data_IF_978282094797
#
_entry.id   IF_978282094797
#
_cell.length_a   1.000
_cell.length_b   1.000
_cell.length_c   1.000
_cell.angle_alpha   90.00
_cell.angle_beta   90.00
_cell.angle_gamma   90.00
#
_symmetry.space_group_name_H-M   'P 1'
#
loop_
_entity.id
_entity.type
_entity.pdbx_description
1 polymer ?
#
# COMPACT_ATOMS: atom_id res chain seq x y z
N UNK A 1 26.62 7.54 47.09
CA UNK A 1 26.16 6.51 46.67
C UNK A 1 25.96 6.24 45.21
N UNK A 2 26.65 5.65 44.41
CA UNK A 2 26.61 5.64 43.25
C UNK A 2 26.03 4.67 42.37
N UNK A 3 25.08 5.85 41.66
CA UNK A 3 23.96 5.15 40.49
C UNK A 3 24.46 4.55 39.71
N UNK A 4 24.59 3.09 39.91
CA UNK A 4 24.52 2.10 38.81
C UNK A 4 23.75 2.53 37.59
N UNK A 5 24.14 3.34 36.50
CA UNK A 5 24.19 3.58 35.33
C UNK A 5 23.72 1.85 34.04
N UNK A 6 22.46 1.28 34.73
CA UNK A 6 21.86 0.77 33.65
C UNK A 6 21.64 1.07 32.36
N UNK A 7 22.61 1.28 31.31
CA UNK A 7 22.06 1.02 30.13
C UNK A 7 20.89 -0.09 29.44
N UNK A 8 19.47 0.91 29.25
CA UNK A 8 18.24 -0.17 28.79
C UNK A 8 18.44 -0.39 27.51
N UNK A 9 18.63 -2.05 27.21
CA UNK A 9 18.44 -2.93 26.04
C UNK A 9 17.76 -2.23 25.45
N UNK A 10 17.07 -2.37 24.13
CA UNK A 10 16.01 -2.50 23.43
C UNK A 10 16.07 -3.60 22.55
N UNK A 11 14.54 -4.17 22.34
CA UNK A 11 14.70 -5.51 21.64
C UNK A 11 12.79 -5.00 20.83
N UNK A 12 12.42 -4.35 20.11
CA UNK A 12 11.02 -4.17 19.88
C UNK A 12 9.92 -4.91 19.00
N UNK A 13 8.91 -5.11 19.58
CA UNK A 13 8.27 -6.16 18.90
C UNK A 13 6.77 -5.39 18.99
N UNK A 14 5.86 -5.06 18.02
CA UNK A 14 4.26 -4.86 18.27
C UNK A 14 3.88 -5.03 16.94
N UNK A 15 2.96 -4.23 16.91
CA UNK A 15 1.90 -3.96 16.05
C UNK A 15 1.83 -2.83 15.46
N UNK A 16 1.82 -2.39 14.20
CA UNK A 16 1.66 -1.01 13.43
C UNK A 16 0.80 -0.92 12.75
N UNK A 17 0.06 0.06 12.76
CA UNK A 17 -0.86 0.68 12.62
C UNK A 17 -1.41 1.97 11.56
N UNK A 18 -1.60 2.15 10.25
CA UNK A 18 -1.89 3.36 9.96
C UNK A 18 -3.22 3.70 9.66
N UNK A 19 -3.92 5.02 9.82
CA UNK A 19 -5.25 5.71 9.84
C UNK A 19 -5.26 6.95 9.19
N UNK A 20 -6.08 7.49 9.51
CA UNK A 20 -6.43 9.23 9.16
C UNK A 20 -5.27 9.55 9.51
N UNK A 21 -4.63 10.98 8.51
CA UNK A 21 -3.52 12.05 9.92
C UNK A 21 -4.19 12.79 10.71
N UNK A 22 -3.92 13.04 11.81
CA UNK A 22 -3.92 13.58 12.80
C UNK A 22 -3.94 14.75 12.48
N UNK A 23 -5.14 15.91 12.34
CA UNK A 23 -5.17 17.36 11.49
C UNK A 23 -5.01 18.47 12.76
N UNK A 24 -5.76 17.84 14.16
CA UNK A 24 -5.47 18.60 15.11
C UNK A 24 -5.12 17.50 16.85
N UNK A 25 -3.92 18.43 17.38
CA UNK A 25 -3.20 17.78 18.41
C UNK A 25 -4.60 17.11 20.02
N UNK A 26 -5.33 18.01 19.67
CA UNK A 26 -7.05 17.94 21.14
C UNK A 26 -7.65 16.90 20.58
N UNK A 27 -7.71 16.34 19.44
CA UNK A 27 -8.67 15.27 18.80
C UNK A 27 -8.05 13.60 19.14
N UNK A 28 -6.59 13.30 19.31
CA UNK A 28 -5.57 12.18 19.41
C UNK A 28 -6.07 11.68 18.23
N UNK A 29 -5.07 10.45 17.86
CA UNK A 29 -5.05 10.00 16.94
C UNK A 29 -6.43 9.03 16.31
N UNK A 30 -7.13 8.85 15.30
CA UNK A 30 -8.23 8.25 14.93
C UNK A 30 -7.69 7.28 14.69
N UNK A 31 -8.84 6.40 15.39
CA UNK A 31 -8.55 4.66 14.81
C UNK A 31 -8.03 4.33 13.71
N UNK A 32 -6.92 3.28 13.45
CA UNK A 32 -6.24 2.94 12.24
C UNK A 32 -6.67 1.74 11.69
N UNK A 33 -6.18 0.89 10.89
CA UNK A 33 -6.66 -0.45 10.22
C UNK A 33 -4.54 -0.93 11.16
N UNK A 34 -5.48 -2.22 11.05
CA UNK A 34 -3.23 -2.80 10.98
C UNK A 34 -2.39 -2.84 9.75
N UNK A 35 -1.40 -2.71 9.50
CA UNK A 35 -0.77 -3.43 8.58
C UNK A 35 -0.16 -4.07 8.32
N UNK A 36 -0.15 -5.30 9.55
CA UNK A 36 0.32 -6.29 9.09
C UNK A 36 1.57 -6.70 10.01
N UNK A 37 2.32 -7.71 9.01
CA UNK A 37 3.94 -8.29 9.71
C UNK A 37 4.82 -7.09 9.11
N UNK A 38 5.47 -6.12 10.07
CA UNK A 38 6.34 -5.27 9.57
C UNK A 38 7.39 -5.24 10.10
N UNK A 39 8.95 -5.13 9.31
CA UNK A 39 9.86 -5.16 10.26
C UNK A 39 10.78 -3.57 9.52
N UNK A 40 12.16 -3.64 10.29
CA UNK A 40 12.39 -1.89 10.51
C UNK A 40 12.14 -0.68 10.58
N UNK A 41 11.12 -0.37 11.08
CA UNK A 41 10.60 0.67 12.10
C UNK A 41 11.81 1.46 12.45
N UNK A 42 11.91 2.31 11.61
CA UNK A 42 13.40 3.35 11.47
C UNK A 42 12.95 4.81 11.57
N UNK A 43 13.25 5.91 12.67
CA UNK A 43 13.09 6.80 12.65
C UNK A 43 13.93 7.71 12.56
N UNK A 44 14.12 8.79 11.47
CA UNK A 44 15.66 9.42 11.49
C UNK A 44 15.68 10.95 11.47
N UNK A 45 15.50 11.37 12.04
CA UNK A 45 15.44 13.00 11.88
C UNK A 45 16.84 13.64 10.88
N UNK A 46 16.58 14.63 10.48
CA UNK A 46 16.98 15.74 9.68
C UNK A 46 17.71 16.60 10.25
N UNK A 47 18.87 16.83 10.74
CA UNK A 47 19.40 17.17 11.78
C UNK A 47 20.38 18.30 11.12
N UNK A 48 20.01 19.56 10.74
CA UNK A 48 21.47 20.47 10.49
C UNK A 48 21.31 21.50 11.63
N UNK A 49 23.04 21.55 11.69
CA UNK A 49 23.93 22.54 12.17
C UNK A 49 24.20 24.09 12.06
N UNK A 50 23.50 24.82 12.44
CA UNK A 50 24.15 26.16 12.04
C UNK A 50 25.24 26.92 12.43
N UNK A 51 25.73 27.20 11.88
CA UNK A 51 27.40 28.04 12.13
C UNK A 51 26.71 29.76 13.10
N UNK A 52 27.15 29.24 14.71
CA UNK A 52 27.25 30.29 15.37
C UNK A 52 28.32 30.55 15.78
N UNK A 53 28.17 31.52 16.71
CA UNK A 53 29.23 32.16 17.51
C UNK A 53 30.19 30.70 18.88
N UNK A 54 30.96 30.85 19.23
CA UNK A 54 31.73 29.43 20.23
C UNK A 54 30.98 30.48 21.51
N UNK A 55 30.97 31.43 21.54
CA UNK A 55 30.20 31.91 22.80
C UNK A 55 28.64 31.83 22.93
N UNK A 56 27.75 31.47 22.02
CA UNK A 56 26.39 30.79 22.04
C UNK A 56 26.11 29.92 22.60
N UNK A 57 25.33 29.65 24.09
CA UNK A 57 24.87 28.50 24.85
C UNK A 57 24.10 27.74 24.39
N UNK A 58 23.61 28.25 23.27
CA UNK A 58 21.57 27.92 22.58
C UNK A 58 22.68 26.63 21.65
N UNK A 59 21.06 26.00 21.58
CA UNK A 59 21.38 24.74 20.80
C UNK A 59 21.51 25.38 19.18
N UNK A 60 22.69 25.26 18.39
CA UNK A 60 22.30 25.32 16.60
C UNK A 60 22.01 24.37 15.93
N UNK A 61 21.23 23.31 16.50
CA UNK A 61 21.19 22.10 15.87
C UNK A 61 19.35 22.70 15.73
N UNK A 62 19.28 22.93 14.15
CA UNK A 62 17.60 23.00 13.48
C UNK A 62 17.20 21.45 12.88
N UNK A 63 16.48 20.71 13.41
CA UNK A 63 15.36 19.96 12.68
C UNK A 63 14.54 20.29 10.93
N UNK A 64 15.14 19.84 10.02
CA UNK A 64 14.65 20.26 8.79
C UNK A 64 13.39 19.26 8.38
N UNK A 65 13.91 18.15 9.52
CA UNK A 65 12.90 17.37 8.73
C UNK A 65 12.64 16.03 9.42
N UNK A 66 11.84 14.94 9.64
CA UNK A 66 11.66 13.56 10.36
C UNK A 66 11.27 12.79 9.10
N UNK A 67 11.70 11.60 8.86
CA UNK A 67 11.83 10.33 8.26
C UNK A 67 11.42 9.17 8.63
N UNK A 68 10.47 8.25 8.25
CA UNK A 68 9.97 6.76 8.95
C UNK A 68 10.34 5.62 7.82
N UNK A 69 11.11 5.15 7.84
CA UNK A 69 11.17 3.70 7.07
C UNK A 69 10.68 2.61 7.90
N UNK A 70 10.12 2.02 6.74
CA UNK A 70 9.18 1.00 7.36
C UNK A 70 9.41 -0.22 6.34
N UNK A 71 9.35 -1.87 6.40
CA UNK A 71 9.26 -2.32 5.71
C UNK A 71 8.05 -3.69 5.98
N UNK A 72 6.71 -3.34 4.92
CA UNK A 72 5.50 -4.14 4.95
C UNK A 72 5.88 -5.38 4.30
N UNK A 73 5.40 -7.22 5.05
CA UNK A 73 5.14 -8.10 4.28
C UNK A 73 4.10 -8.38 4.04
N UNK A 74 3.34 -8.58 2.57
CA UNK A 74 2.57 -8.60 2.46
C UNK A 74 2.08 -7.56 1.43
N UNK A 75 1.43 -8.38 0.14
CA UNK A 75 0.74 -7.52 -0.95
C UNK A 75 -0.72 -7.00 -1.17
N UNK A 76 -1.62 -7.45 0.05
CA UNK A 76 -2.66 -6.66 0.66
C UNK A 76 -3.22 -5.39 -0.18
N UNK A 77 -4.56 -5.41 -1.06
CA UNK A 77 -4.57 -4.44 -1.46
C UNK A 77 -4.53 -2.99 -0.96
N UNK A 78 -4.93 -2.75 0.52
CA UNK A 78 -4.62 -1.61 1.55
C UNK A 78 -3.28 -1.12 1.27
N UNK A 79 -2.13 -2.26 1.54
CA UNK A 79 -0.70 -2.07 1.83
C UNK A 79 -0.19 -1.64 0.61
N UNK A 80 -0.67 -2.23 -0.92
CA UNK A 80 -0.49 -1.66 -2.23
C UNK A 80 -0.90 -0.34 -2.72
N UNK A 81 -2.43 0.30 -2.27
CA UNK A 81 -3.05 1.50 -2.62
C UNK A 81 -1.97 2.17 -1.22
N UNK A 82 -1.84 2.21 -0.06
CA UNK A 82 -0.75 3.00 0.42
C UNK A 82 0.85 3.39 -0.23
N UNK A 83 1.32 1.90 -0.80
CA UNK A 83 2.06 1.97 -1.52
C UNK A 83 2.24 2.91 -2.87
N UNK A 84 1.78 2.62 -3.69
CA UNK A 84 1.39 3.17 -5.41
C UNK A 84 0.09 4.53 -4.87
N UNK A 85 0.01 5.37 -4.18
CA UNK A 85 -0.64 6.59 -3.71
C UNK A 85 -2.14 6.48 -4.26
N UNK A 86 -2.68 4.98 -4.82
CA UNK A 86 -4.07 4.83 -5.01
C UNK A 86 -5.34 4.85 -4.50
N UNK A 87 -6.04 5.10 -5.06
CA UNK A 87 -7.73 4.64 -4.43
C UNK A 87 -8.12 3.29 -4.48
N UNK A 88 -8.25 2.59 -2.98
CA UNK A 88 -8.65 1.47 -3.44
C UNK A 88 -10.43 1.78 -3.72
N UNK A 89 -10.91 0.92 -5.00
CA UNK A 89 -12.06 0.97 -5.72
C UNK A 89 -13.01 -0.55 -5.10
N UNK A 90 -14.27 -0.06 -4.65
CA UNK A 90 -14.65 -1.43 -4.42
C UNK A 90 -15.43 -1.87 -5.89
N UNK A 91 -15.21 -3.48 -6.15
CA UNK A 91 -15.60 -3.84 -7.20
C UNK A 91 -16.69 -4.97 -7.27
N UNK A 92 -17.84 -4.24 -7.37
CA UNK A 92 -19.05 -4.73 -7.61
C UNK A 92 -19.34 -5.79 -8.75
N UNK A 93 -19.82 -6.92 -8.59
CA UNK A 93 -20.36 -7.51 -9.19
C UNK A 93 -21.79 -7.37 -10.21
N UNK A 94 -21.30 -6.74 -11.46
CA UNK A 94 -21.57 -6.45 -12.92
C UNK A 94 -21.72 -6.48 -13.71
N UNK A 95 -22.79 -6.94 -15.07
CA UNK A 95 -22.73 -7.57 -16.38
C UNK A 95 -22.07 -6.36 -16.63
N UNK A 96 -20.76 -6.86 -17.49
CA UNK A 96 -19.79 -5.61 -18.88
C UNK A 96 -20.18 -6.81 -19.88
N UNK A 97 -20.24 -5.71 -20.88
CA UNK A 97 -20.27 -6.33 -22.64
C UNK A 97 -18.30 -5.66 -22.78
N UNK A 98 -17.51 -6.29 -23.00
CA UNK A 98 -16.35 -5.87 -23.72
C UNK A 98 -16.52 -6.16 -25.35
N UNK A 99 -15.83 -5.12 -26.22
CA UNK A 99 -15.42 -5.75 -27.62
C UNK A 99 -14.44 -5.06 -28.20
N UNK A 100 -14.14 -6.28 -28.67
CA UNK A 100 -12.29 -6.50 -28.80
C UNK A 100 -12.47 -6.54 -30.74
N UNK A 101 -11.94 -5.41 -30.92
CA UNK A 101 -11.69 -5.79 -32.25
C UNK A 101 -10.72 -6.65 -32.70
N UNK A 102 -11.23 -7.01 -33.81
CA UNK A 102 -10.18 -8.24 -34.04
C UNK A 102 -10.03 -8.23 -35.80
N UNK A 103 -9.88 -7.56 -36.52
CA UNK A 103 -9.85 -7.13 -37.79
C UNK A 103 -9.03 -7.54 -38.55
N UNK A 104 -8.54 -8.62 -39.64
CA UNK A 104 -7.58 -8.79 -40.22
C UNK A 104 -6.82 -9.75 -39.46
N UNK A 105 -7.21 -9.85 -38.15
CA UNK A 105 -5.83 -10.60 -37.58
C UNK A 105 -6.05 -12.20 -37.65
N UNK A 106 -4.72 -12.71 -37.57
CA UNK A 106 -4.36 -14.37 -37.33
C UNK A 106 -3.99 -13.99 -35.89
N UNK A 107 -4.89 -15.38 -35.63
CA UNK A 107 -4.00 -15.61 -33.51
C UNK A 107 -4.24 -16.90 -34.32
N UNK A 108 -3.23 -17.71 -32.95
CA UNK A 108 -3.11 -19.09 -32.81
C UNK A 108 -4.08 -19.59 -31.97
N UNK A 109 -4.38 -20.88 -31.99
CA UNK A 109 -5.00 -21.69 -30.54
C UNK A 109 -3.86 -21.35 -29.72
N UNK A 110 -4.76 -20.79 -28.82
CA UNK A 110 -4.41 -20.65 -27.27
C UNK A 110 -4.35 -19.28 -27.26
N UNK A 111 -4.38 -18.25 -27.67
CA UNK A 111 -4.24 -16.73 -27.93
C UNK A 111 -6.15 -16.16 -26.98
N UNK A 112 -5.30 -15.39 -25.94
CA UNK A 112 -6.62 -14.56 -25.23
C UNK A 112 -7.21 -13.88 -25.72
N UNK A 113 -8.29 -13.19 -25.52
CA UNK A 113 -9.22 -12.32 -26.06
C UNK A 113 -9.54 -11.41 -24.77
N UNK A 114 -8.70 -10.29 -24.10
CA UNK A 114 -8.42 -10.24 -23.39
C UNK A 114 -9.44 -8.85 -22.54
N UNK A 115 -10.83 -9.21 -21.46
CA UNK A 115 -11.33 -7.87 -20.70
C UNK A 115 -10.93 -7.15 -20.04
N UNK A 116 -11.26 -6.14 -19.42
CA UNK A 116 -10.54 -5.13 -19.26
C UNK A 116 -11.30 -5.71 -17.39
N UNK A 117 -11.93 -6.38 -17.48
CA UNK A 117 -11.84 -6.82 -15.58
C UNK A 117 -12.04 -8.53 -15.52
N UNK A 118 -11.58 -9.27 -14.73
CA UNK A 118 -11.63 -10.55 -14.03
C UNK A 118 -13.47 -11.01 -14.59
N UNK A 119 -13.58 -12.12 -14.90
CA UNK A 119 -14.43 -12.72 -15.22
C UNK A 119 -15.05 -14.02 -14.33
N UNK A 120 -16.37 -13.45 -14.21
CA UNK A 120 -16.87 -14.89 -13.34
C UNK A 120 -17.51 -16.06 -14.22
N UNK A 121 -16.16 -16.88 -13.77
CA UNK A 121 -16.26 -18.12 -14.83
C UNK A 121 -17.44 -18.90 -14.46
N UNK A 122 -17.92 -18.69 -12.97
CA UNK A 122 -19.21 -19.72 -12.39
C UNK A 122 -20.65 -19.20 -13.61
N UNK A 123 -20.88 -17.83 -13.88
CA UNK A 123 -21.81 -17.14 -14.36
C UNK A 123 -21.94 -17.41 -16.03
N UNK A 124 -22.85 -16.86 -16.41
CA UNK A 124 -22.76 -17.31 -17.93
C UNK A 124 -22.23 -16.18 -18.64
N UNK A 125 -21.08 -16.92 -19.79
CA UNK A 125 -20.54 -15.80 -20.18
C UNK A 125 -20.91 -16.27 -21.70
N UNK A 126 -20.84 -15.04 -22.43
CA UNK A 126 -21.51 -15.26 -24.03
C UNK A 126 -20.94 -14.55 -24.91
N UNK A 127 -20.07 -14.58 -25.88
CA UNK A 127 -18.91 -14.57 -26.80
C UNK A 127 -20.26 -14.61 -28.56
N UNK A 128 -19.95 -13.47 -28.68
CA UNK A 128 -20.53 -13.14 -29.90
C UNK A 128 -19.73 -11.85 -31.22
N UNK A 129 -18.74 -13.51 -32.03
CA UNK A 129 -17.78 -12.99 -33.35
C UNK A 129 -19.25 -12.13 -34.36
N UNK A 130 -19.21 -11.29 -34.94
CA UNK A 130 -19.53 -10.15 -36.03
C UNK A 130 -20.10 -11.02 -37.06
N UNK A 131 -19.18 -12.49 -37.40
CA UNK A 131 -18.85 -12.76 -38.63
C UNK A 131 -19.10 -14.02 -38.75
N UNK A 132 -19.33 -14.81 -37.45
CA UNK A 132 -19.16 -16.45 -37.42
C UNK A 132 -20.33 -16.63 -36.19
N UNK A 133 -20.99 -18.06 -35.93
CA UNK A 133 -21.53 -18.40 -34.51
C UNK A 133 -19.92 -19.03 -33.84
N UNK A 134 -19.83 -18.86 -32.56
CA UNK A 134 -19.14 -19.51 -32.24
C UNK A 134 -19.64 -20.47 -30.63
N UNK A 135 -19.29 -21.58 -30.14
CA UNK A 135 -19.54 -22.70 -29.59
C UNK A 135 -18.21 -23.21 -28.51
N UNK A 136 -18.67 -22.43 -27.35
CA UNK A 136 -17.94 -22.89 -26.22
C UNK A 136 -17.57 -24.20 -25.84
N UNK A 137 -16.13 -24.61 -25.36
CA UNK A 137 -15.31 -25.53 -25.87
C UNK A 137 -15.00 -26.54 -26.80
N UNK A 138 -15.13 -25.72 -28.37
CA UNK A 138 -15.25 -25.80 -29.09
C UNK A 138 -14.27 -24.67 -29.95
N UNK A 139 -14.77 -23.51 -30.06
CA UNK A 139 -13.78 -22.59 -30.95
C UNK A 139 -12.97 -22.19 -29.23
N UNK A 140 -13.23 -21.56 -28.11
CA UNK A 140 -13.50 -20.72 -27.34
C UNK A 140 -13.70 -21.31 -26.08
N UNK A 141 -12.43 -20.93 -24.54
CA UNK A 141 -13.08 -21.51 -23.52
C UNK A 141 -13.10 -20.63 -22.87
N UNK A 142 -13.66 -20.12 -21.36
CA UNK A 142 -13.58 -19.14 -20.34
C UNK A 142 -12.64 -19.31 -19.73
N UNK A 143 -11.79 -17.67 -19.44
CA UNK A 143 -10.46 -17.87 -18.67
C UNK A 143 -10.72 -16.18 -17.74
N UNK A 144 -10.30 -16.52 -16.62
CA UNK A 144 -10.39 -15.46 -14.97
C UNK A 144 -10.36 -14.03 -15.92
N UNK A 145 -9.11 -13.94 -17.09
CA UNK A 145 -9.37 -12.46 -17.73
C UNK A 145 -9.80 -12.62 -19.20
N UNK A 146 -10.72 -12.84 -19.60
CA UNK A 146 -11.06 -13.04 -20.83
C UNK A 146 -11.55 -14.57 -21.20
N UNK A 147 -11.13 -14.84 -22.57
CA UNK A 147 -11.42 -16.23 -23.26
C UNK A 147 -10.34 -16.52 -24.08
N UNK A 148 -10.07 -17.46 -23.87
CA UNK A 148 -8.92 -18.58 -24.29
C UNK A 148 -9.37 -19.33 -25.97
N UNK A 149 -8.77 -18.87 -27.01
CA UNK A 149 -9.01 -19.49 -28.25
C UNK A 149 -8.46 -20.85 -28.03
N UNK A 150 -9.60 -21.93 -28.47
CA UNK A 150 -9.19 -23.15 -28.43
C UNK A 150 -8.95 -23.68 -30.04
N UNK A 151 -9.30 -22.77 -30.99
CA UNK A 151 -8.76 -22.82 -32.20
C UNK A 151 -8.53 -21.40 -32.88
N UNK A 152 -7.06 -21.63 -33.79
CA UNK A 152 -6.75 -20.52 -34.51
C UNK A 152 -7.80 -19.69 -35.18
N UNK A 153 -7.95 -18.38 -35.13
CA UNK A 153 -8.63 -17.49 -35.39
C UNK A 153 -8.01 -16.64 -37.00
N UNK A 154 -8.93 -16.97 -37.58
CA UNK A 154 -8.51 -15.70 -39.17
C UNK A 154 -9.90 -15.07 -39.09
N UNK A 155 -9.31 -13.65 -38.77
CA UNK A 155 -11.05 -12.74 -38.91
C UNK A 155 -10.93 -12.05 -39.92
N UNK A 156 -11.90 -11.87 -40.79
CA UNK A 156 -12.63 -11.08 -41.60
C UNK A 156 -11.68 -9.32 -41.56
N UNK A 157 -11.93 -8.27 -42.34
CA UNK A 157 -11.93 -6.92 -41.78
C UNK A 157 -13.14 -6.49 -41.45
N UNK A 158 -12.71 -5.89 -40.71
CA UNK A 158 -14.17 -4.94 -39.79
C UNK A 158 -14.93 -6.31 -38.61
N UNK A 159 -14.18 -7.31 -38.78
CA UNK A 159 -14.16 -7.80 -37.33
C UNK A 159 -14.53 -7.96 -36.25
N UNK A 160 -15.34 -7.91 -35.11
CA UNK A 160 -15.14 -8.11 -33.88
C UNK A 160 -15.54 -8.98 -33.00
N UNK A 161 -15.21 -9.34 -31.84
CA UNK A 161 -16.16 -9.89 -31.30
C UNK A 161 -16.14 -9.52 -29.78
N UNK A 162 -17.37 -9.40 -29.75
CA UNK A 162 -18.44 -9.22 -28.11
C UNK A 162 -18.69 -10.10 -27.33
N UNK A 163 -17.76 -9.73 -26.09
CA UNK A 163 -17.80 -10.98 -24.91
C UNK A 163 -19.00 -10.22 -23.91
N UNK A 164 -19.64 -10.29 -23.44
CA UNK A 164 -20.66 -10.56 -22.33
C UNK A 164 -20.52 -10.97 -21.28
N UNK A 165 -20.19 -10.82 -20.32
CA UNK A 165 -19.70 -11.61 -18.78
C UNK A 165 -20.05 -10.97 -17.76
N UNK A 166 -20.00 -11.53 -16.12
CA UNK A 166 -20.21 -10.97 -15.35
C UNK A 166 -19.02 -10.42 -14.28
N UNK A 167 -18.57 -9.43 -14.03
CA UNK A 167 -17.58 -9.08 -13.33
C UNK A 167 -17.46 -9.77 -12.23
N UNK A 168 -16.42 -10.62 -11.51
CA UNK A 168 -15.74 -10.74 -10.32
C UNK A 168 -16.20 -10.17 -9.15
N UNK A 169 -16.51 -10.33 -8.19
CA UNK A 169 -16.90 -9.89 -7.19
C UNK A 169 -15.80 -9.56 -5.89
N UNK A 170 -15.31 -10.12 -5.75
CA UNK A 170 -13.94 -10.66 -5.15
C UNK A 170 -12.49 -9.80 -5.92
N UNK A 171 -12.55 -9.34 -6.39
CA UNK A 171 -11.24 -8.28 -7.08
C UNK A 171 -11.11 -6.88 -6.38
N UNK A 172 -9.82 -6.87 -6.06
CA UNK A 172 -9.94 -5.66 -5.30
C UNK A 172 -9.49 -4.70 -6.61
N UNK A 173 -9.77 -3.39 -6.94
CA UNK A 173 -9.22 -2.75 -7.82
C UNK A 173 -8.53 -1.21 -6.93
N UNK A 174 -7.56 -0.91 -7.97
CA UNK A 174 -6.26 0.10 -7.50
C UNK A 174 -6.72 0.96 -8.59
N UNK A 175 -6.68 2.38 -8.02
CA UNK A 175 -6.83 3.21 -9.32
C UNK A 175 -5.55 4.72 -8.60
N UNK A 176 -4.27 4.35 -9.41
CA UNK A 176 -3.45 4.95 -9.48
C UNK A 176 -3.44 6.01 -9.58
N UNK A 177 -4.01 6.59 -10.36
CA UNK A 177 -4.38 7.93 -11.46
C UNK A 177 -5.11 9.19 -10.75
N UNK A 178 -5.94 8.64 -9.83
CA UNK A 178 -6.71 9.49 -9.01
C UNK A 178 -5.96 9.17 -7.32
N UNK A 179 -4.95 9.09 -7.20
CA UNK A 179 -4.16 8.77 -5.84
C UNK A 179 -4.04 10.40 -5.57
N UNK A 180 -4.95 10.61 -4.52
CA UNK A 180 -4.27 11.86 -3.80
C UNK A 180 -3.32 12.02 -2.56
N UNK A 181 -2.57 13.10 -2.55
CA UNK A 181 -1.05 12.95 -1.51
C UNK A 181 -1.87 12.57 -0.49
N UNK A 182 -2.08 11.53 0.07
CA UNK A 182 -2.80 11.17 1.34
C UNK A 182 -2.05 11.09 2.31
N UNK A 183 -2.10 12.07 2.92
CA UNK A 183 -1.46 12.07 4.50
C UNK A 183 -2.15 11.11 5.21
N UNK A 184 -0.79 10.35 6.31
CA UNK A 184 -1.30 9.45 7.47
C UNK A 184 -1.26 9.42 8.58
N UNK A 185 -1.91 8.98 9.52
CA UNK A 185 -1.64 8.96 11.11
C UNK A 185 -0.96 7.51 10.95
N UNK A 186 0.12 7.24 11.74
CA UNK A 186 1.31 6.14 11.95
C UNK A 186 1.03 5.93 13.76
N UNK A 187 0.62 4.76 13.81
CA UNK A 187 1.29 3.77 15.63
C UNK A 187 1.75 2.97 15.45
N UNK A 188 3.09 2.42 16.26
CA UNK A 188 3.39 1.67 16.68
C UNK A 188 3.01 1.67 18.13
N UNK A 189 2.53 0.40 18.27
CA UNK A 189 2.19 -0.18 19.99
C UNK A 189 2.67 -1.57 20.03
N UNK A 190 3.50 -1.51 21.08
CA UNK A 190 4.25 -2.73 21.21
C UNK A 190 4.77 -2.84 22.69
N UNK A 191 5.71 -3.84 22.76
CA UNK A 191 6.55 -4.79 24.03
C UNK A 191 8.39 -4.30 23.75
N UNK A 192 8.76 -3.58 24.61
CA UNK A 192 10.38 -3.77 24.35
C UNK A 192 10.65 -5.44 25.34
N UNK A 193 11.33 -6.64 24.16
CA UNK A 193 11.13 -7.59 24.51
C UNK A 193 12.66 -7.65 25.65
N UNK A 194 13.36 -6.82 25.77
CA UNK A 194 14.97 -6.63 27.16
C UNK A 194 14.07 -6.42 28.18
N UNK A 195 13.00 -5.80 28.35
CA UNK A 195 12.77 -5.30 29.77
C UNK A 195 11.19 -5.76 29.84
N UNK A 196 10.56 -6.15 28.66
CA UNK A 196 9.32 -6.45 29.16
C UNK A 196 8.22 -5.06 29.07
N UNK A 197 8.59 -4.16 29.07
CA UNK A 197 7.95 -2.40 29.08
C UNK A 197 7.22 -2.21 28.06
N UNK A 198 5.71 -1.53 27.89
CA UNK A 198 5.48 -1.09 26.54
C UNK A 198 5.85 -0.04 26.04
N UNK A 199 6.39 -0.17 24.72
CA UNK A 199 6.30 1.38 24.00
C UNK A 199 5.32 1.47 23.07
N UNK A 200 4.99 2.78 22.65
CA UNK A 200 4.18 3.40 22.16
C UNK A 200 4.65 4.59 21.06
N UNK A 201 4.81 4.57 19.49
CA UNK A 201 5.30 5.59 19.03
C UNK A 201 4.00 6.06 17.92
N UNK A 202 3.94 7.20 18.15
CA UNK A 202 2.66 7.75 17.13
C UNK A 202 3.44 9.25 16.32
N UNK A 203 3.36 8.48 15.28
CA UNK A 203 3.31 9.90 13.90
C UNK A 203 2.29 10.24 13.66
N UNK A 204 2.01 11.73 13.53
CA UNK A 204 0.73 12.33 13.30
C UNK A 204 0.14 12.21 11.90
N UNK A 205 1.83 13.00 11.20
CA UNK A 205 1.05 13.06 9.45
C UNK A 205 2.36 12.80 9.07
N UNK A 206 2.13 11.45 8.16
CA UNK A 206 3.09 11.03 7.53
C UNK A 206 2.31 10.64 6.16
N UNK A 207 3.35 11.22 4.86
CA UNK A 207 3.39 11.14 3.86
C UNK A 207 4.16 9.75 3.30
N UNK A 208 3.66 8.65 2.86
CA UNK A 208 4.11 7.73 2.09
C UNK A 208 4.31 7.60 1.08
N UNK A 209 5.91 7.12 0.40
CA UNK A 209 6.01 6.95 -0.28
C UNK A 209 7.37 5.90 -0.95
N UNK A 210 6.82 5.26 -1.91
CA UNK A 210 7.35 4.34 -2.41
C UNK A 210 9.06 4.13 -2.15
N UNK A 211 9.69 3.35 -1.45
CA UNK A 211 10.87 3.77 -1.37
C UNK A 211 11.56 2.28 -2.41
N UNK A 212 12.39 3.20 -3.61
CA UNK A 212 12.47 2.34 -4.62
C UNK A 212 11.57 1.28 -5.17
N UNK A 213 11.69 0.03 -5.75
CA UNK A 213 10.51 -0.92 -7.08
C UNK A 213 9.80 -1.61 -5.86
N UNK A 214 8.61 -2.43 -6.39
CA UNK A 214 7.96 -2.86 -6.04
C UNK A 214 8.38 -4.75 -6.36
N UNK A 215 9.00 -5.14 -6.11
CA UNK A 215 9.43 -6.67 -6.65
C UNK A 215 8.12 -7.65 -6.70
N UNK A 216 7.76 -7.82 -7.89
CA UNK A 216 6.36 -8.81 -8.12
C UNK A 216 6.68 -10.26 -8.39
N UNK A 217 7.73 -10.32 -8.62
CA UNK A 217 8.48 -11.84 -9.25
C UNK A 217 9.83 -12.24 -8.58
N UNK A 218 10.02 -12.74 -7.20
CA UNK A 218 11.06 -13.23 -6.95
C UNK A 218 10.48 -14.70 -5.89
N UNK A 219 12.01 -15.41 -5.83
CA UNK A 219 11.79 -16.38 -4.68
C UNK A 219 11.86 -16.39 -3.65
N UNK A 220 11.95 -15.05 -2.67
CA UNK A 220 11.62 -14.49 -1.31
C UNK A 220 10.25 -14.26 -1.20
N UNK A 221 9.90 -14.01 0.34
CA UNK A 221 8.76 -13.24 0.50
C UNK A 221 9.29 -12.04 0.22
N UNK A 222 8.05 -11.66 -1.10
CA UNK A 222 8.06 -9.84 -1.53
C UNK A 222 7.73 -9.02 -0.11
N UNK A 223 7.88 -8.05 -0.19
CA UNK A 223 7.73 -6.78 0.91
C UNK A 223 7.44 -5.62 -0.24
N UNK A 224 7.10 -4.27 0.35
CA UNK A 224 6.69 -3.50 0.21
C UNK A 224 7.86 -2.09 1.07
N UNK A 225 8.76 -1.34 1.07
CA UNK A 225 9.36 -0.99 1.66
C UNK A 225 8.57 0.88 1.32
N UNK A 226 8.64 1.43 2.50
CA UNK A 226 7.99 2.54 1.96
C UNK A 226 8.76 3.86 3.48
N UNK A 227 9.08 4.83 2.57
CA UNK A 227 9.48 5.75 3.58
C UNK A 227 8.43 7.06 3.78
N UNK A 228 8.17 7.50 4.95
CA UNK A 228 7.08 8.23 5.13
C UNK A 228 7.98 9.32 5.77
N UNK A 229 7.43 10.59 5.21
CA UNK A 229 7.68 12.23 5.58
C UNK A 229 6.97 12.14 6.50
N UNK A 230 7.22 12.93 7.22
CA UNK A 230 6.75 13.25 8.86
C UNK A 230 6.65 14.76 8.45
N UNK A 231 5.20 15.43 8.59
CA UNK A 231 4.73 16.86 8.67
C UNK A 231 4.59 17.41 10.05
N UNK A 232 4.91 17.97 10.47
CA UNK A 232 4.58 19.03 12.00
C UNK A 232 2.92 18.99 12.05
N UNK A 233 3.01 18.62 13.53
CA UNK A 233 1.54 19.31 13.84
C UNK A 233 1.81 20.21 14.91
N UNK A 234 0.94 21.68 14.78
CA UNK A 234 0.72 22.86 15.85
C UNK A 234 -0.19 22.08 17.19
N UNK A 235 0.65 22.40 18.06
CA UNK A 235 0.42 21.94 19.39
C UNK A 235 0.10 23.19 20.19
N UNK A 236 -1.39 23.58 21.26
CA UNK A 236 -1.57 24.44 21.86
C UNK A 236 0.11 24.64 22.80
N UNK A 237 0.17 26.35 23.13
CA UNK A 237 1.29 26.64 23.94
C UNK A 237 2.53 25.43 23.69
N UNK A 238 2.82 24.76 22.82
CA UNK A 238 4.43 24.38 22.37
C UNK A 238 4.64 24.37 21.81
N UNK A 239 5.91 23.87 21.19
CA UNK A 239 6.67 23.78 19.51
C UNK A 239 5.72 22.76 19.00
N UNK A 240 5.55 22.56 17.36
CA UNK A 240 4.92 22.17 16.54
C UNK A 240 6.05 20.50 17.05
N UNK A 241 5.21 19.14 16.74
CA UNK A 241 5.89 17.69 16.97
C UNK A 241 5.41 16.80 15.36
N UNK A 242 6.49 16.55 15.16
CA UNK A 242 6.52 15.48 14.07
C UNK A 242 5.50 13.88 14.86
N UNK A 243 5.99 13.54 15.91
CA UNK A 243 6.33 12.11 16.63
C UNK A 243 5.94 12.65 18.04
N UNK A 244 5.41 11.00 18.50
CA UNK A 244 5.65 11.48 20.10
C UNK A 244 5.77 9.65 20.57
N UNK A 245 7.14 9.81 21.07
CA UNK A 245 7.25 8.02 22.11
C UNK A 245 7.32 8.03 23.15
N UNK A 246 5.88 7.26 23.51
CA UNK A 246 6.26 7.23 24.80
C UNK A 246 6.28 5.66 25.42
N UNK A 247 7.46 5.68 26.34
CA UNK A 247 8.04 4.45 26.92
C UNK A 247 7.36 4.10 28.79
N UNK A 248 7.27 2.97 29.11
CA UNK A 248 7.13 3.11 30.64
C UNK A 248 8.78 3.60 31.17
N UNK A 249 8.55 4.16 32.40
CA UNK A 249 9.43 4.65 33.16
C UNK A 249 10.57 3.95 33.68
N UNK A 250 11.88 3.92 33.79
CA UNK A 250 12.57 2.96 34.28
C UNK A 250 12.42 3.45 35.92
N UNK A 251 11.61 2.20 36.78
CA UNK A 251 12.29 2.52 37.97
C UNK A 251 13.94 2.14 38.71
N UNK A 252 14.74 3.12 38.94
CA UNK A 252 15.62 3.13 39.60
C UNK A 252 15.59 2.54 41.22
N UNK A 253 15.67 1.51 41.38
CA UNK A 253 15.93 0.79 42.77
C UNK A 253 16.79 1.33 43.05
#
# INVERSE_FOLDING_TARGET
MNLEEHNPHYLGRGMLYAGPAMRDWATGMPPGRCLGNASGLVVTPDVRRLRTSPWDSRSNAVLDGVSVSVQLYGHGAANLAMALNAQRLATASAPITTTVDVSGLLLPAGAMLWTPHQVDCRQTVRVVPSWTAWTEDVQWRRGDWGIELLQGLAAPEGATVRITSTSENSAEQLDAGNGGDSEIGLAYAGINKADGKPVRLQCYRCRPVLDGGLTLLEQSASSIRLTLQLRPVPRPNRAAAWFELARAAYTTN
#
